data_IF_436767312847
#
_entry.id   IF_436767312847
#
_cell.length_a   1.000
_cell.length_b   1.000
_cell.length_c   1.000
_cell.angle_alpha   90.00
_cell.angle_beta   90.00
_cell.angle_gamma   90.00
#
_symmetry.space_group_name_H-M   'P 1'
#
loop_
_entity.id
_entity.type
_entity.pdbx_description
1 polymer ?
#
# COMPACT_ATOMS: atom_id res chain seq x y z
N UNK A 1 40.47 -0.06 -1.10
CA UNK A 1 39.06 0.40 -1.10
C UNK A 1 38.18 -0.90 -1.93
N UNK A 2 39.16 -1.51 -3.42
CA UNK A 2 38.62 -2.38 -3.60
C UNK A 2 37.60 -3.71 -3.10
N UNK A 3 38.66 -4.13 -1.89
CA UNK A 3 38.36 -4.79 -1.07
C UNK A 3 36.54 -5.17 -0.46
N UNK A 4 36.65 -3.56 -0.04
CA UNK A 4 35.71 -3.39 0.66
C UNK A 4 34.47 -3.28 -0.17
N UNK A 5 34.17 -2.75 -1.24
CA UNK A 5 33.55 -2.75 -2.66
C UNK A 5 32.96 -4.36 -2.58
N UNK A 6 34.01 -5.52 -2.73
CA UNK A 6 33.75 -6.33 -2.99
C UNK A 6 32.72 -7.66 -2.18
N UNK A 7 33.62 -6.76 -0.82
CA UNK A 7 32.66 -7.40 0.83
C UNK A 7 31.33 -6.80 0.87
N UNK A 8 31.11 -5.65 0.59
CA UNK A 8 29.72 -5.39 0.11
C UNK A 8 28.68 -6.16 -1.21
N UNK A 9 29.43 -6.12 -2.33
CA UNK A 9 28.51 -6.93 -3.11
C UNK A 9 28.27 -8.42 -2.68
N UNK A 10 29.12 -9.10 -2.19
CA UNK A 10 29.43 -10.04 -1.28
C UNK A 10 27.97 -10.48 -0.30
N UNK A 11 28.24 -9.31 0.66
CA UNK A 11 27.14 -9.15 2.12
C UNK A 11 25.97 -9.37 1.45
N UNK A 12 25.54 -8.85 0.14
CA UNK A 12 23.79 -8.37 -0.63
C UNK A 12 23.66 -10.12 -1.17
N UNK A 13 24.74 -10.96 -1.72
CA UNK A 13 24.10 -12.24 -1.81
C UNK A 13 24.24 -13.45 -0.81
N UNK A 14 25.01 -13.29 0.52
CA UNK A 14 25.18 -13.81 1.44
C UNK A 14 23.29 -13.54 2.41
N UNK A 15 23.64 -12.53 2.52
CA UNK A 15 22.28 -12.04 3.02
C UNK A 15 21.11 -13.06 2.49
N UNK A 16 21.13 -12.39 1.03
CA UNK A 16 19.74 -13.28 0.02
C UNK A 16 19.66 -14.83 0.26
N UNK A 17 21.03 -15.59 0.01
CA UNK A 17 21.26 -16.82 0.20
C UNK A 17 20.91 -17.60 1.51
N UNK A 18 20.96 -16.70 3.02
CA UNK A 18 20.90 -17.15 4.30
C UNK A 18 19.81 -17.51 4.79
N UNK A 19 19.20 -16.23 4.78
CA UNK A 19 17.39 -15.80 5.41
C UNK A 19 16.09 -15.47 4.65
N UNK A 20 16.97 -14.89 3.21
CA UNK A 20 15.83 -14.38 2.45
C UNK A 20 15.09 -15.28 1.76
N UNK A 21 13.63 -15.60 1.71
CA UNK A 21 12.69 -16.22 0.86
C UNK A 21 13.11 -15.96 -0.48
N UNK A 22 12.85 -17.41 -1.89
CA UNK A 22 13.29 -17.14 -2.73
C UNK A 22 12.30 -16.44 -3.29
N UNK A 23 10.45 -16.74 -2.89
CA UNK A 23 9.44 -16.45 -2.96
C UNK A 23 8.94 -15.53 -2.18
N UNK A 24 7.98 -15.18 -1.91
CA UNK A 24 6.80 -14.65 -0.94
C UNK A 24 6.04 -15.62 -0.57
N UNK A 25 6.34 -16.59 0.46
CA UNK A 25 5.47 -16.89 1.30
C UNK A 25 3.93 -16.77 1.12
N UNK A 26 3.43 -17.49 1.79
CA UNK A 26 1.76 -16.84 1.59
C UNK A 26 1.61 -17.93 3.44
N UNK A 27 0.98 -17.47 4.46
CA UNK A 27 0.09 -17.58 5.35
C UNK A 27 -1.55 -18.05 4.76
N UNK A 28 -2.15 -18.90 5.05
CA UNK A 28 -3.68 -18.92 4.63
C UNK A 28 -4.65 -18.45 6.07
N UNK A 29 -4.02 -18.15 6.96
CA UNK A 29 -4.58 -17.51 7.88
C UNK A 29 -3.89 -16.28 9.02
N UNK A 30 -4.29 -15.39 9.11
CA UNK A 30 -3.89 -14.45 10.60
C UNK A 30 -3.02 -15.51 11.39
N UNK A 31 -1.65 -14.65 11.28
CA UNK A 31 -0.71 -15.53 12.38
C UNK A 31 -1.00 -15.17 14.09
N UNK A 32 -0.64 -16.05 15.27
CA UNK A 32 -0.68 -15.25 16.27
C UNK A 32 0.57 -14.18 16.47
N UNK A 33 -0.07 -13.51 17.13
CA UNK A 33 1.32 -11.96 17.29
C UNK A 33 2.92 -12.39 17.62
N UNK A 34 3.03 -13.55 18.62
CA UNK A 34 4.64 -13.80 18.96
C UNK A 34 4.87 -14.89 17.55
N UNK A 35 3.90 -15.36 16.84
CA UNK A 35 4.54 -16.23 15.53
C UNK A 35 5.08 -15.16 14.67
N UNK A 36 3.99 -14.11 14.59
CA UNK A 36 3.99 -13.05 13.38
C UNK A 36 5.41 -12.01 13.52
N UNK A 37 5.58 -11.82 14.92
CA UNK A 37 6.79 -11.32 15.42
C UNK A 37 8.61 -12.43 14.89
N UNK A 38 8.09 -12.91 15.51
CA UNK A 38 9.70 -14.37 15.74
C UNK A 38 9.95 -14.58 14.04
N UNK A 39 9.19 -14.96 13.24
CA UNK A 39 9.03 -15.74 12.18
C UNK A 39 9.13 -14.67 10.48
N UNK A 40 8.57 -13.04 10.81
CA UNK A 40 8.49 -12.49 9.76
C UNK A 40 8.73 -10.91 9.96
N UNK A 41 8.13 -10.54 11.28
CA UNK A 41 8.78 -8.71 12.18
C UNK A 41 10.50 -8.92 12.48
N UNK A 42 10.64 -10.20 13.25
CA UNK A 42 11.95 -10.13 13.61
C UNK A 42 13.24 -10.28 12.55
N UNK A 43 12.94 -11.39 11.84
CA UNK A 43 13.87 -11.32 10.37
C UNK A 43 13.61 -10.58 9.35
N UNK A 44 12.45 -9.54 9.19
CA UNK A 44 12.50 -8.36 8.59
C UNK A 44 12.25 -9.72 6.88
N UNK A 45 11.20 -10.27 6.82
CA UNK A 45 10.58 -11.36 5.80
C UNK A 45 9.47 -10.76 5.38
N UNK A 46 9.06 -10.75 3.97
CA UNK A 46 7.63 -10.47 3.76
C UNK A 46 7.32 -12.00 3.22
N UNK A 47 5.64 -11.38 3.39
CA UNK A 47 4.66 -12.71 3.44
C UNK A 47 3.43 -11.87 2.96
N UNK A 48 2.79 -13.17 2.31
CA UNK A 48 1.27 -12.63 1.81
C UNK A 48 0.16 -13.74 3.33
N UNK A 49 -0.56 -12.94 3.41
CA UNK A 49 -1.64 -13.20 4.78
C UNK A 49 -3.19 -13.42 4.12
N UNK A 50 -3.42 -14.74 3.52
CA UNK A 50 -4.64 -14.89 3.10
C UNK A 50 -6.08 -14.93 4.55
N UNK A 51 -7.16 -14.63 3.49
CA UNK A 51 -8.48 -14.57 4.59
C UNK A 51 -8.27 -13.87 6.20
N UNK A 52 -7.17 -13.15 5.86
CA UNK A 52 -6.85 -11.82 7.43
C UNK A 52 -8.06 -10.86 7.72
N UNK A 53 -8.83 -10.23 6.59
CA UNK A 53 -9.77 -9.39 6.19
C UNK A 53 -10.85 -9.86 5.82
N UNK A 54 -11.28 -10.91 5.80
CA UNK A 54 -12.78 -11.69 5.20
C UNK A 54 -14.07 -11.28 5.92
N UNK A 55 -13.55 -10.86 7.41
CA UNK A 55 -14.53 -9.95 8.10
C UNK A 55 -14.95 -8.68 7.82
N UNK A 56 -14.35 -7.96 6.72
CA UNK A 56 -14.34 -6.37 6.37
C UNK A 56 -15.45 -6.23 5.10
N UNK A 57 -16.56 -5.55 5.75
CA UNK A 57 -17.57 -5.17 5.07
C UNK A 57 -17.21 -4.65 3.86
N UNK A 58 -15.76 -4.02 3.62
CA UNK A 58 -14.96 -3.39 2.21
C UNK A 58 -15.24 -4.06 0.75
N UNK A 59 -14.75 -5.64 1.67
CA UNK A 59 -14.62 -6.76 0.95
C UNK A 59 -15.68 -7.02 -0.36
N UNK A 60 -17.19 -6.93 0.11
CA UNK A 60 -18.01 -6.60 -0.74
C UNK A 60 -18.89 -5.73 -0.62
N UNK A 61 -19.05 -4.64 -0.22
CA UNK A 61 -19.29 -3.52 -0.62
C UNK A 61 -18.98 -2.33 -1.15
N UNK A 62 -17.42 -2.35 -1.19
CA UNK A 62 -16.34 -1.63 -2.29
C UNK A 62 -16.38 -1.68 -3.93
N UNK A 63 -17.45 -1.41 -4.25
CA UNK A 63 -17.81 -1.32 -6.02
C UNK A 63 -18.14 -0.04 -6.44
N UNK A 64 -17.71 0.38 -8.03
CA UNK A 64 -17.61 1.57 -8.17
C UNK A 64 -18.73 2.89 -7.82
N UNK A 65 -19.90 1.76 -7.84
CA UNK A 65 -21.00 2.52 -8.04
C UNK A 65 -21.05 2.49 -6.30
N UNK A 66 -21.17 1.73 -5.32
CA UNK A 66 -20.74 2.13 -3.89
C UNK A 66 -19.82 3.39 -3.40
N UNK A 67 -18.67 3.46 -4.03
CA UNK A 67 -17.99 4.21 -3.67
C UNK A 67 -18.25 5.79 -4.37
N UNK A 68 -19.42 5.50 -5.60
CA UNK A 68 -19.70 6.78 -5.91
C UNK A 68 -20.96 7.54 -5.32
N UNK A 69 -21.87 6.37 -4.88
CA UNK A 69 -23.19 6.45 -3.62
C UNK A 69 -22.08 7.08 -2.66
N UNK A 70 -21.44 6.74 -1.81
CA UNK A 70 -21.37 7.03 -0.85
C UNK A 70 -20.40 8.29 -0.21
N UNK A 71 -19.22 8.79 -0.99
CA UNK A 71 -18.21 9.22 -1.10
C UNK A 71 -18.05 10.40 -2.85
N UNK A 72 -18.51 9.80 -3.75
CA UNK A 72 -18.60 9.93 -4.76
C UNK A 72 -18.40 11.67 -5.24
N UNK A 73 -18.89 13.08 -4.46
CA UNK A 73 -18.88 13.91 -4.00
C UNK A 73 -17.68 14.88 -3.51
N UNK A 74 -17.25 13.60 -2.55
CA UNK A 74 -16.04 14.02 -1.71
C UNK A 74 -14.90 14.58 -2.57
N UNK A 75 -14.05 15.78 -2.32
CA UNK A 75 -12.97 16.59 -2.91
C UNK A 75 -11.72 15.40 -2.75
N UNK A 76 -11.30 14.97 -2.95
CA UNK A 76 -9.63 13.74 -2.33
C UNK A 76 -8.72 14.98 -3.66
N UNK A 77 -7.62 14.70 -2.60
CA UNK A 77 -6.39 14.56 -3.41
C UNK A 77 -5.74 13.39 -4.39
N UNK A 78 -5.62 14.18 -5.67
CA UNK A 78 -5.36 12.97 -6.78
C UNK A 78 -3.56 13.63 -7.33
N UNK A 79 -3.19 12.61 -7.70
CA UNK A 79 -1.74 12.64 -8.16
C UNK A 79 -2.53 12.03 -9.93
N UNK A 80 -1.36 13.11 -10.40
CA UNK A 80 -1.48 12.91 -11.46
C UNK A 80 0.14 12.99 -11.89
N UNK A 81 0.72 12.47 -12.98
CA UNK A 81 1.44 12.35 -14.44
C UNK A 81 1.38 12.11 -15.47
N UNK A 82 2.20 12.31 -16.10
CA UNK A 82 1.94 12.43 -17.98
C UNK A 82 2.48 11.04 -18.15
N UNK A 83 2.52 9.90 -17.01
CA UNK A 83 3.44 8.51 -17.95
C UNK A 83 3.49 7.65 -16.83
N UNK A 84 2.69 8.10 -15.20
CA UNK A 84 2.29 6.59 -14.38
C UNK A 84 3.36 6.73 -13.26
N UNK A 85 4.28 7.44 -13.55
CA UNK A 85 5.73 7.46 -12.67
C UNK A 85 5.68 8.70 -11.86
N UNK A 86 4.73 8.37 -10.37
CA UNK A 86 5.44 9.50 -9.36
C UNK A 86 6.75 9.02 -8.73
N UNK A 87 7.14 10.21 -7.95
CA UNK A 87 8.25 10.04 -7.35
C UNK A 87 9.87 9.24 -7.42
N UNK A 88 9.79 9.53 -8.57
CA UNK A 88 10.62 9.02 -9.72
C UNK A 88 11.59 10.20 -10.33
N UNK A 89 12.48 9.07 -10.61
CA UNK A 89 13.81 10.31 -11.59
C UNK A 89 13.79 9.89 -13.06
N UNK A 90 13.49 11.02 -13.62
CA UNK A 90 13.49 11.47 -15.09
C UNK A 90 14.28 12.36 -15.52
N UNK A 91 15.25 12.09 -15.95
CA UNK A 91 16.97 12.31 -16.84
C UNK A 91 17.44 12.94 -15.38
N UNK A 92 18.19 14.11 -15.09
CA UNK A 92 18.38 14.42 -14.07
C UNK A 92 18.25 14.89 -13.08
N UNK A 93 16.68 14.87 -13.20
CA UNK A 93 15.45 15.14 -12.01
C UNK A 93 14.53 14.20 -10.81
N UNK A 94 14.54 14.15 -9.67
CA UNK A 94 13.60 13.24 -9.32
C UNK A 94 11.90 14.40 -9.14
N UNK A 95 11.48 13.48 -9.81
CA UNK A 95 9.99 14.40 -10.45
C UNK A 95 8.70 13.81 -9.17
N UNK A 96 8.34 14.97 -8.56
CA UNK A 96 6.65 14.54 -7.35
C UNK A 96 5.86 14.49 -8.92
N UNK A 97 4.93 13.88 -8.48
CA UNK A 97 3.21 14.19 -9.33
C UNK A 97 2.87 15.24 -9.02
N UNK A 98 1.90 15.92 -9.99
CA UNK A 98 1.17 16.67 -9.93
C UNK A 98 0.15 16.59 -8.93
N UNK A 99 -0.47 17.40 -7.29
CA UNK A 99 -1.58 16.90 -6.98
C UNK A 99 -2.53 17.78 -7.55
N UNK A 100 -3.67 17.39 -7.77
CA UNK A 100 -4.80 17.89 -7.88
C UNK A 100 -5.78 17.17 -7.12
N UNK A 101 -7.06 18.60 -6.38
CA UNK A 101 -8.36 18.19 -5.52
C UNK A 101 -8.87 17.66 -7.06
N UNK A 102 -9.72 16.60 -6.75
CA UNK A 102 -10.61 16.33 -7.53
C UNK A 102 -11.93 15.45 -6.39
N UNK A 103 -13.10 15.74 -7.26
CA UNK A 103 -13.93 14.77 -6.88
C UNK A 103 -13.59 13.31 -7.07
N UNK A 104 -14.29 12.55 -6.23
CA UNK A 104 -13.81 10.61 -6.10
C UNK A 104 -14.73 10.20 -7.43
N UNK A 105 -16.00 10.68 -7.78
CA UNK A 105 -16.79 10.67 -8.68
C UNK A 105 -15.68 10.64 -10.12
N UNK A 106 -15.67 12.05 -10.42
CA UNK A 106 -14.86 12.19 -11.59
C UNK A 106 -13.60 11.20 -11.62
N UNK A 107 -12.63 11.38 -10.39
CA UNK A 107 -11.73 9.97 -10.55
C UNK A 107 -12.29 8.52 -11.27
N UNK A 108 -13.20 8.15 -10.57
CA UNK A 108 -13.72 6.89 -10.60
C UNK A 108 -14.40 6.76 -12.33
N UNK A 109 -14.68 8.54 -12.87
CA UNK A 109 -15.13 8.06 -14.27
C UNK A 109 -13.81 7.78 -15.37
N UNK A 110 -12.38 8.81 -14.64
CA UNK A 110 -11.23 8.10 -15.48
C UNK A 110 -10.82 7.10 -15.41
N UNK A 111 -11.15 6.42 -14.50
CA UNK A 111 -10.22 4.38 -14.24
C UNK A 111 -10.71 4.02 -15.02
N UNK A 112 -12.20 4.19 -14.78
CA UNK A 112 -13.14 3.33 -15.93
C UNK A 112 -13.66 3.51 -17.45
N UNK A 113 -12.84 4.93 -17.72
CA UNK A 113 -12.67 5.22 -19.26
C UNK A 113 -13.72 6.10 -19.63
N UNK A 114 -15.06 5.89 -18.88
CA UNK A 114 -16.38 6.93 -19.36
C UNK A 114 -15.64 8.37 -19.25
N UNK A 115 -14.49 9.03 -19.10
CA UNK A 115 -14.29 10.17 -19.31
C UNK A 115 -12.59 10.35 -19.54
N UNK A 116 -11.71 10.99 -20.74
CA UNK A 116 -10.68 10.80 -21.07
C UNK A 116 -10.04 12.29 -21.15
N UNK A 117 -8.89 11.71 -20.14
CA UNK A 117 -8.10 13.18 -19.41
C UNK A 117 -6.30 12.70 -19.91
N UNK A 118 -5.34 13.28 -20.15
CA UNK A 118 -4.46 13.39 -20.09
C UNK A 118 -3.81 12.77 -19.01
N UNK A 119 -2.31 12.08 -18.95
CA UNK A 119 -2.27 11.46 -17.80
C UNK A 119 -2.74 10.54 -17.34
N UNK A 120 -2.05 9.67 -16.37
CA UNK A 120 -2.04 8.64 -15.08
C UNK A 120 -2.75 9.75 -14.18
N UNK A 121 -3.78 9.13 -13.55
CA UNK A 121 -4.47 9.77 -12.38
C UNK A 121 -4.60 8.46 -11.31
N UNK A 122 -3.91 8.27 -10.09
CA UNK A 122 -4.46 7.47 -8.83
C UNK A 122 -4.37 8.33 -7.73
N UNK A 123 -5.10 7.51 -7.06
CA UNK A 123 -5.23 8.30 -5.28
C UNK A 123 -4.16 7.60 -4.50
N UNK A 124 -3.36 8.43 -4.30
CA UNK A 124 -1.96 7.51 -3.55
C UNK A 124 -1.58 8.63 -2.14
N UNK A 125 -2.65 8.97 -2.01
CA UNK A 125 -1.67 10.39 -0.53
C UNK A 125 -1.39 9.65 0.23
N UNK A 126 -0.39 9.04 1.21
CA UNK A 126 -0.09 8.93 2.28
C UNK A 126 -0.32 9.35 3.43
N UNK A 127 0.16 9.46 4.65
CA UNK A 127 -0.53 9.87 5.68
C UNK A 127 -2.25 9.88 6.28
N UNK A 128 -2.69 8.99 5.96
CA UNK A 128 -3.87 8.58 6.80
C UNK A 128 -5.19 9.31 5.91
N UNK A 129 -4.83 9.37 4.61
CA UNK A 129 -6.26 9.59 3.48
C UNK A 129 -7.11 9.28 3.68
N UNK A 130 -7.54 7.79 4.32
CA UNK A 130 -8.66 6.91 5.05
C UNK A 130 -9.18 7.49 5.44
N UNK A 131 -8.19 8.22 6.59
CA UNK A 131 -9.28 8.89 8.20
C UNK A 131 -9.40 10.44 7.40
N UNK A 132 -8.70 11.04 7.22
CA UNK A 132 -8.33 12.59 6.66
C UNK A 132 -9.94 12.94 5.53
N UNK A 133 -9.40 12.10 4.09
CA UNK A 133 -10.24 12.51 3.06
C UNK A 133 -11.66 11.46 2.73
N UNK A 134 -11.39 10.72 3.42
CA UNK A 134 -12.64 9.79 3.37
C UNK A 134 -12.87 8.85 4.34
N UNK A 135 -13.71 9.65 5.52
CA UNK A 135 -13.78 8.85 6.83
C UNK A 135 -15.29 8.43 6.91
N UNK A 136 -15.95 8.69 5.60
CA UNK A 136 -17.31 8.41 5.50
C UNK A 136 -17.39 6.18 5.47
N UNK A 137 -15.85 5.99 4.98
CA UNK A 137 -15.46 4.31 4.88
C UNK A 137 -14.65 3.73 5.73
N UNK A 138 -14.99 4.42 6.84
CA UNK A 138 -13.73 3.79 7.84
C UNK A 138 -14.72 2.63 8.27
N UNK A 139 -16.18 2.62 7.97
CA UNK A 139 -17.33 1.84 8.61
C UNK A 139 -17.20 0.63 7.71
N UNK A 140 -16.02 0.69 6.87
CA UNK A 140 -15.99 -0.63 6.27
C UNK A 140 -15.06 -1.32 6.53
N UNK A 141 -14.17 -1.25 7.00
CA UNK A 141 -12.68 -1.32 7.57
C UNK A 141 -12.23 -1.10 9.00
N UNK A 142 -11.82 -2.14 9.64
CA UNK A 142 -10.98 -1.88 10.82
C UNK A 142 -10.28 -0.86 10.96
N UNK A 143 -10.19 0.10 12.27
CA UNK A 143 -8.70 0.96 12.23
C UNK A 143 -7.51 0.40 12.01
N UNK A 144 -7.47 -1.01 12.62
CA UNK A 144 -6.13 -1.33 12.97
C UNK A 144 -6.06 -2.72 12.54
N UNK A 145 -4.95 -3.36 12.34
CA UNK A 145 -4.64 -5.04 12.69
C UNK A 145 -4.46 -5.28 13.67
N UNK A 146 -5.60 -5.97 14.78
CA UNK A 146 -5.67 -6.26 15.98
C UNK A 146 -4.03 -7.41 16.02
N UNK A 147 -3.86 -8.14 15.62
CA UNK A 147 -2.81 -9.08 15.54
C UNK A 147 -1.40 -8.53 15.29
N UNK A 148 -1.44 -7.68 14.33
CA UNK A 148 -0.07 -7.30 14.11
C UNK A 148 0.15 -6.25 14.94
N UNK A 149 -0.62 -5.28 15.35
CA UNK A 149 -0.79 -4.38 16.73
C UNK A 149 -0.25 -4.96 18.10
N UNK A 150 -0.68 -5.96 18.43
CA UNK A 150 -0.30 -7.29 19.37
C UNK A 150 1.25 -7.17 18.77
N UNK A 151 1.57 -7.53 18.06
CA UNK A 151 3.19 -8.67 18.13
C UNK A 151 3.76 -7.25 18.10
N UNK A 152 3.54 -5.90 17.42
CA UNK A 152 4.33 -4.88 17.85
C UNK A 152 4.75 -4.38 19.09
N UNK A 153 3.60 -4.49 19.91
CA UNK A 153 2.93 -3.75 21.56
C UNK A 153 4.02 -4.61 22.27
N UNK A 154 4.11 -5.73 22.26
CA UNK A 154 4.68 -6.66 23.06
C UNK A 154 6.37 -6.36 23.54
N UNK A 155 6.77 -5.33 22.74
CA UNK A 155 8.33 -5.18 22.50
C UNK A 155 8.60 -3.72 23.20
N UNK A 156 8.18 -3.04 23.69
CA UNK A 156 8.36 -1.55 23.97
C UNK A 156 8.78 -1.95 26.04
#
# INVERSE_FOLDING_TARGET
MESVKKRLAEFSVEAHDLYLNRSVPYLEEPPDPLHFYRDWIGPNKPCIIRNAFSHWPALSRWTPDYLREKVGSKFISVAVTPNGYADAVNGDRFVMPEERLMSFSSVLDIIEGKVQKQGVFYVQKQCSNLLDELPELTDDVEPHVSWMSNALVQHV
#
